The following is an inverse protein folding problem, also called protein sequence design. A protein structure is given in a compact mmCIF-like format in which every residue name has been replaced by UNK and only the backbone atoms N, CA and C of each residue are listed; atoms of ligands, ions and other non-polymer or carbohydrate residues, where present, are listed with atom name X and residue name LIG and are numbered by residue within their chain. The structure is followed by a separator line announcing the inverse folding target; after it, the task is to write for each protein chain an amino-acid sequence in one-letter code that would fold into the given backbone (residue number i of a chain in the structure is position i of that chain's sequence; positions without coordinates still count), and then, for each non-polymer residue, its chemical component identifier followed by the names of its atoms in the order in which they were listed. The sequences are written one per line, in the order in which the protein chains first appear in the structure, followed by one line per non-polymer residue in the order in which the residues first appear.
data_IF_923750888478
#
_entry.id   IF_923750888478
#
_cell.length_a   1.000
_cell.length_b   1.000
_cell.length_c   1.000
_cell.angle_alpha   90.00
_cell.angle_beta   90.00
_cell.angle_gamma   90.00
#
_symmetry.space_group_name_H-M   'P 1'
#
loop_
_entity.id
_entity.type
_entity.pdbx_description
1 polymer ?
#
# COMPACT_ATOMS: atom_id res chain seq x y z
N UNK A 1 12.38 14.86 -0.82
CA UNK A 1 11.77 13.40 -1.44
C UNK A 1 10.75 13.75 -2.06
N UNK A 2 10.70 13.27 -3.43
CA UNK A 2 9.19 12.97 -4.14
C UNK A 2 8.54 11.74 -3.45
N UNK A 3 7.29 12.26 -3.12
CA UNK A 3 6.19 10.99 -2.58
C UNK A 3 4.83 10.79 -3.77
N UNK A 4 5.10 9.94 -4.90
CA UNK A 4 4.04 9.80 -5.50
C UNK A 4 2.79 8.92 -4.50
N UNK A 5 1.59 9.04 -5.22
CA UNK A 5 0.35 8.39 -4.08
C UNK A 5 0.05 9.12 -2.54
N UNK A 6 0.58 9.63 -2.74
CA UNK A 6 0.81 10.25 -0.83
C UNK A 6 -0.32 10.80 -0.18
N UNK A 7 -1.51 11.07 -1.34
CA UNK A 7 -3.34 10.99 -0.74
C UNK A 7 -3.70 9.72 -0.56
N UNK A 8 -3.39 8.43 -1.02
CA UNK A 8 -3.88 7.81 -0.62
C UNK A 8 -3.32 6.80 1.01
N UNK A 9 -3.76 5.92 1.46
CA UNK A 9 -3.86 5.19 2.83
C UNK A 9 -2.18 5.44 3.39
N UNK A 10 -1.58 4.26 2.49
CA UNK A 10 -0.31 3.91 2.90
C UNK A 10 0.58 5.43 3.18
N UNK A 11 1.04 5.93 1.51
CA UNK A 11 1.80 7.11 1.22
C UNK A 11 1.32 8.38 1.98
N UNK A 12 0.23 8.40 2.73
CA UNK A 12 -0.27 9.83 3.45
C UNK A 12 0.36 9.06 4.77
N UNK A 13 0.05 8.21 5.30
CA UNK A 13 1.09 7.49 6.58
C UNK A 13 2.73 7.56 6.56
N UNK A 14 2.88 6.92 5.37
CA UNK A 14 4.23 7.57 5.41
C UNK A 14 5.11 8.51 5.21
N UNK A 15 4.24 9.64 4.82
CA UNK A 15 4.49 11.32 4.58
C UNK A 15 4.41 11.78 6.27
N UNK A 16 3.53 11.19 6.87
CA UNK A 16 3.36 11.41 8.01
C UNK A 16 4.26 10.96 9.10
N UNK A 17 4.76 9.61 8.97
CA UNK A 17 5.65 9.34 9.75
C UNK A 17 7.29 10.06 9.49
N UNK A 18 7.07 10.32 7.85
CA UNK A 18 8.64 10.85 7.59
C UNK A 18 9.12 12.34 8.12
N UNK A 19 7.45 12.92 7.91
CA UNK A 19 7.51 14.84 8.14
C UNK A 19 7.82 14.52 10.03
N UNK A 20 7.56 13.78 10.94
CA UNK A 20 7.55 13.82 12.29
C UNK A 20 8.97 13.28 12.47
N UNK A 21 9.93 12.58 11.56
CA UNK A 21 10.97 11.28 11.37
C UNK A 21 12.47 12.59 11.63
N UNK A 22 12.26 13.28 10.53
CA UNK A 22 13.38 14.01 9.84
C UNK A 22 12.86 15.86 9.34
N UNK A 23 13.48 16.43 10.45
CA UNK A 23 13.35 17.83 10.34
C UNK A 23 14.28 18.44 9.04
N UNK A 24 15.16 18.04 8.35
CA UNK A 24 15.85 18.14 7.17
C UNK A 24 15.49 17.54 5.58
N UNK A 25 14.34 16.68 5.90
CA UNK A 25 13.62 16.27 4.79
C UNK A 25 12.32 17.42 3.85
N UNK A 26 12.27 17.63 2.85
CA UNK A 26 11.22 18.28 2.09
C UNK A 26 10.82 17.42 1.30
N UNK A 27 9.21 17.45 1.63
CA UNK A 27 8.68 16.30 0.93
C UNK A 27 7.85 17.03 -0.18
N UNK A 28 7.84 16.32 -1.31
CA UNK A 28 6.63 16.95 -2.48
C UNK A 28 5.92 15.91 -2.71
N UNK A 29 4.47 15.68 -2.53
CA UNK A 29 3.52 14.74 -2.28
C UNK A 29 2.99 15.13 -3.73
N UNK A 30 2.97 13.82 -5.05
CA UNK A 30 2.06 14.24 -5.94
C UNK A 30 1.29 12.86 -6.30
N UNK A 31 0.04 13.24 -6.44
CA UNK A 31 -1.24 12.36 -6.57
C UNK A 31 -2.07 13.53 -7.54
N UNK A 32 -2.73 11.79 -7.72
CA UNK A 32 -3.71 12.35 -9.04
C UNK A 32 -5.28 12.62 -8.26
N UNK A 33 -5.23 12.39 -7.12
CA UNK A 33 -6.43 12.33 -6.53
C UNK A 33 -7.60 11.58 -7.12
N UNK A 34 -7.38 10.65 -7.46
CA UNK A 34 -8.49 9.41 -7.71
C UNK A 34 -9.94 9.17 -6.58
N UNK A 35 -10.24 8.24 -6.60
CA UNK A 35 -11.31 7.83 -5.33
C UNK A 35 -11.20 7.86 -4.63
N UNK A 36 -9.88 7.15 -4.05
CA UNK A 36 -9.13 6.69 -2.96
C UNK A 36 -8.14 8.04 -2.35
N UNK A 37 -7.95 8.88 -3.08
CA UNK A 37 -6.66 10.11 -2.93
C UNK A 37 -7.34 10.43 -1.68
N UNK A 38 -8.03 10.54 -0.65
CA UNK A 38 -9.22 11.08 -0.08
C UNK A 38 -8.15 11.68 1.50
N UNK A 39 -6.86 11.10 1.75
CA UNK A 39 -6.46 11.30 2.97
C UNK A 39 -5.58 12.84 3.27
N UNK A 40 -5.60 13.43 2.08
CA UNK A 40 -5.68 14.76 2.28
C UNK A 40 -6.11 16.15 2.93
N UNK A 41 -7.32 15.51 2.99
CA UNK A 41 -8.34 16.18 3.55
C UNK A 41 -8.45 16.87 4.58
N UNK A 42 -8.89 17.92 4.98
CA UNK A 42 -8.62 18.75 6.07
C UNK A 42 -7.38 19.15 6.58
N UNK A 43 -6.59 19.67 5.62
CA UNK A 43 -5.22 19.87 5.68
C UNK A 43 -4.21 19.62 6.09
N UNK A 44 -4.36 18.08 6.34
CA UNK A 44 -3.31 16.74 7.50
C UNK A 44 -1.93 17.35 7.53
N UNK A 45 -1.12 17.73 6.26
CA UNK A 45 0.09 18.24 6.46
C UNK A 45 0.27 19.82 6.25
N UNK A 46 -0.87 20.47 6.53
CA UNK A 46 -0.89 22.27 6.55
C UNK A 46 0.37 23.18 7.30
N UNK A 47 0.36 22.31 8.32
CA UNK A 47 1.41 22.57 9.45
C UNK A 47 2.92 22.38 9.12
N UNK A 48 3.05 21.54 8.24
CA UNK A 48 4.45 21.73 8.03
C UNK A 48 5.89 22.24 6.53
N UNK A 49 6.51 22.92 7.03
CA UNK A 49 6.41 24.30 6.35
C UNK A 49 7.57 23.41 5.03
N UNK A 50 7.91 21.97 5.55
CA UNK A 50 8.75 21.38 4.54
C UNK A 50 7.76 20.39 3.67
N UNK A 51 6.34 20.62 3.45
CA UNK A 51 6.03 19.85 2.60
C UNK A 51 5.13 20.44 1.85
N UNK A 52 4.96 19.84 0.26
CA UNK A 52 4.41 20.71 -0.93
C UNK A 52 3.05 19.26 -1.61
N UNK A 53 2.16 19.99 -1.28
CA UNK A 53 1.00 19.03 -2.62
C UNK A 53 0.93 19.15 -3.90
N UNK A 54 1.34 18.52 -4.92
CA UNK A 54 0.99 18.83 -6.31
C UNK A 54 0.21 17.65 -6.76
N UNK A 55 -1.44 18.53 -7.58
CA UNK A 55 -1.84 17.54 -8.19
C UNK A 55 -1.54 17.12 -9.82
N UNK A 56 -1.46 15.67 -9.90
CA UNK A 56 -0.94 15.35 -11.14
C UNK A 56 -0.84 14.13 -11.33
N UNK A 57 -0.74 13.44 -12.66
CA UNK A 57 -0.80 12.13 -12.67
C UNK A 57 0.72 11.55 -12.56
N UNK A 58 1.26 10.44 -12.93
CA UNK A 58 2.43 9.93 -13.00
C UNK A 58 2.95 9.32 -14.18
N UNK A 59 1.33 9.45 -14.84
CA UNK A 59 1.69 8.77 -16.78
C UNK A 59 2.09 10.45 -17.20
N UNK A 60 1.87 11.56 -16.81
CA UNK A 60 2.02 12.58 -17.45
C UNK A 60 3.84 13.28 -17.49
N UNK A 61 4.82 12.36 -19.01
CA UNK A 61 5.38 12.69 -19.02
C UNK A 61 6.25 13.92 -18.38
N UNK A 62 5.33 15.26 -19.21
CA UNK A 62 5.76 16.13 -19.55
C UNK A 62 5.48 17.24 -17.96
N UNK A 63 4.31 16.60 -17.13
CA UNK A 63 4.14 17.48 -15.83
C UNK A 63 5.88 16.49 -15.12
N UNK A 64 5.71 15.44 -15.12
CA UNK A 64 6.65 14.57 -14.53
C UNK A 64 8.40 15.41 -14.46
N UNK A 65 8.59 15.48 -16.01
CA UNK A 65 10.02 15.90 -16.32
C UNK A 65 10.24 17.41 -15.48
N UNK A 66 8.71 18.83 -15.63
CA UNK A 66 9.02 20.06 -15.15
C UNK A 66 8.81 19.99 -13.79
N UNK A 67 8.37 18.78 -12.84
CA UNK A 67 8.85 18.73 -11.55
C UNK A 67 10.10 18.05 -11.36
N UNK A 68 10.60 17.44 -11.38
CA UNK A 68 11.99 17.06 -11.51
C UNK A 68 12.80 17.98 -11.90
N UNK A 69 12.74 18.50 -12.88
CA UNK A 69 13.51 19.86 -13.60
C UNK A 69 13.55 20.95 -12.26
N UNK A 70 12.61 21.22 -11.66
CA UNK A 70 12.43 22.39 -10.77
C UNK A 70 12.72 21.88 -9.10
N UNK A 71 12.49 20.84 -8.78
CA UNK A 71 13.02 20.21 -7.45
C UNK A 71 14.40 19.54 -7.33
N UNK A 72 14.72 18.76 -7.96
CA UNK A 72 15.95 18.37 -8.28
C UNK A 72 15.66 17.08 -6.71
N UNK A 73 14.57 15.83 -6.86
CA UNK A 73 15.02 14.88 -6.13
C UNK A 73 15.66 13.94 -5.60
N UNK A 74 16.45 13.62 -4.18
CA UNK A 74 17.31 13.15 -3.87
C UNK A 74 16.38 11.52 -4.00
N UNK A 75 15.93 11.56 -3.78
CA UNK A 75 14.70 10.41 -2.88
C UNK A 75 13.31 10.17 -3.76
N UNK A 76 12.97 9.27 -4.73
CA UNK A 76 11.20 8.70 -5.17
C UNK A 76 10.79 7.73 -4.54
N UNK A 77 9.84 7.97 -3.96
CA UNK A 77 8.85 6.73 -3.34
C UNK A 77 8.06 6.70 -4.45
N UNK A 78 7.50 5.38 -4.61
CA UNK A 78 6.64 5.29 -5.49
C UNK A 78 5.68 4.72 -4.95
N UNK A 79 4.67 5.13 -4.42
CA UNK A 79 3.46 4.64 -3.87
C UNK A 79 1.49 4.78 -4.64
N UNK A 80 2.24 5.50 -6.16
CA UNK A 80 1.05 5.95 -6.95
C UNK A 80 0.55 4.51 -7.27
N UNK A 81 -0.29 3.88 -7.46
CA UNK A 81 -1.00 2.41 -8.14
C UNK A 81 -2.68 2.72 -8.47
N UNK A 82 -3.11 1.91 -8.81
CA UNK A 82 -4.54 1.62 -9.06
C UNK A 82 -4.23 -0.19 -8.17
N UNK A 83 -5.30 -0.08 -6.73
CA UNK A 83 -5.12 -1.38 -5.85
C UNK A 83 -6.17 -2.32 -5.53
N UNK A 84 -7.17 -1.97 -6.25
CA UNK A 84 -8.80 -2.43 -5.65
C UNK A 84 -8.92 -3.93 -6.68
N UNK A 85 -8.46 -5.18 -6.07
CA UNK A 85 -8.32 -5.96 -7.30
C UNK A 85 -9.84 -6.44 -7.98
N UNK A 86 -11.02 -6.10 -7.13
CA UNK A 86 -12.08 -6.18 -7.86
C UNK A 86 -12.62 -5.42 -9.07
N UNK A 87 -11.68 -4.11 -9.23
CA UNK A 87 -11.62 -2.92 -10.30
C UNK A 87 -10.58 -3.74 -11.17
N UNK A 88 -9.70 -4.31 -11.16
CA UNK A 88 -8.69 -4.40 -11.99
C UNK A 88 -9.43 -5.72 -13.16
N UNK A 89 -10.34 -6.30 -12.36
CA UNK A 89 -11.38 -7.82 -12.97
C UNK A 89 -12.13 -7.22 -13.69
N UNK A 90 -12.60 -5.77 -13.53
CA UNK A 90 -13.86 -5.23 -14.80
C UNK A 90 -13.09 -3.85 -15.79
N UNK A 91 -11.73 -3.64 -15.14
CA UNK A 91 -11.38 -2.19 -15.87
C UNK A 91 -9.64 -2.70 -15.89
N UNK A 92 -9.09 -3.50 -16.75
CA UNK A 92 -7.71 -4.19 -16.26
C UNK A 92 -6.86 -2.84 -16.89
N UNK A 93 -7.36 -2.08 -17.70
CA UNK A 93 -6.16 -1.37 -18.88
C UNK A 93 -5.37 -0.37 -17.82
N UNK A 94 -6.20 0.68 -17.03
CA UNK A 94 -5.90 1.51 -16.31
C UNK A 94 -5.07 0.85 -15.27
N UNK A 95 -4.90 -0.05 -15.11
CA UNK A 95 -3.70 -0.82 -14.15
C UNK A 95 -2.48 -0.91 -14.05
N UNK A 96 -2.87 -1.76 -15.82
CA UNK A 96 -1.32 -1.06 -16.21
C UNK A 96 -0.55 -0.04 -16.65
N UNK A 97 -1.59 1.02 -17.04
CA UNK A 97 -1.26 2.57 -17.35
C UNK A 97 -0.77 3.11 -16.29
N UNK A 98 -1.48 3.00 -15.20
CA UNK A 98 -0.88 3.55 -14.23
C UNK A 98 -0.03 2.56 -13.35
N UNK A 99 0.34 1.36 -13.26
CA UNK A 99 0.95 0.50 -12.17
C UNK A 99 2.39 0.52 -12.69
N UNK A 100 1.91 0.15 -14.12
CA UNK A 100 3.52 -0.12 -15.09
C UNK A 100 3.75 1.02 -15.79
N UNK A 101 3.15 1.76 -16.88
CA UNK A 101 3.49 2.81 -18.20
C UNK A 101 3.86 3.91 -16.84
N UNK A 102 3.30 4.38 -15.68
CA UNK A 102 3.11 5.45 -14.93
C UNK A 102 5.12 5.50 -13.94
N UNK A 103 4.94 3.74 -13.47
CA UNK A 103 6.20 3.57 -12.97
C UNK A 103 7.17 3.83 -14.03
N UNK A 104 7.07 3.41 -15.83
CA UNK A 104 8.04 3.70 -16.42
C UNK A 104 8.89 5.08 -16.78
N UNK A 105 7.91 5.89 -16.31
CA UNK A 105 7.57 7.57 -16.60
C UNK A 105 8.59 8.27 -15.40
N UNK A 106 8.45 7.57 -14.68
CA UNK A 106 9.03 7.97 -12.89
C UNK A 106 10.73 7.40 -12.97
N UNK A 107 10.95 6.13 -13.36
CA UNK A 107 12.41 5.71 -13.68
C UNK A 107 12.85 6.11 -14.87
N UNK A 108 12.40 6.52 -15.67
CA UNK A 108 13.14 7.56 -16.52
C UNK A 108 13.33 9.05 -16.53
N UNK A 109 12.54 9.70 -15.40
CA UNK A 109 12.89 10.69 -14.49
C UNK A 109 13.99 10.57 -13.61
N UNK A 110 13.45 9.70 -13.02
CA UNK A 110 14.75 9.54 -12.21
C UNK A 110 16.34 8.81 -12.80
N UNK A 111 16.08 8.52 -13.96
CA UNK A 111 17.26 8.23 -14.75
C UNK A 111 18.02 9.63 -15.25
N UNK A 112 17.50 9.92 -16.33
CA UNK A 112 17.75 11.32 -16.29
C UNK A 112 18.15 12.63 -15.30
N UNK A 113 17.21 12.99 -14.23
CA UNK A 113 17.61 13.86 -13.16
C UNK A 113 19.04 13.52 -12.11
N UNK A 114 19.70 12.04 -12.09
CA UNK A 114 20.51 11.25 -11.78
C UNK A 114 20.27 11.38 -9.83
N UNK A 115 18.44 10.44 -9.69
CA UNK A 115 18.29 10.49 -8.98
C UNK A 115 18.86 9.63 -7.71
N UNK A 116 19.24 9.85 -6.59
CA UNK A 116 20.06 9.11 -5.69
C UNK A 116 19.68 7.51 -5.02
N UNK A 117 17.89 7.98 -5.08
CA UNK A 117 17.37 6.35 -4.49
C UNK A 117 16.24 6.54 -5.48
N UNK A 118 15.52 5.65 -5.84
CA UNK A 118 13.92 4.69 -6.48
C UNK A 118 13.73 3.79 -5.73
N UNK A 119 12.47 4.26 -4.75
CA UNK A 119 12.31 3.05 -4.28
C UNK A 119 9.97 2.97 -5.02
N UNK A 120 10.12 1.86 -5.44
CA UNK A 120 8.79 1.10 -6.04
C UNK A 120 8.07 0.26 -4.54
N UNK A 121 6.67 0.45 -4.03
CA UNK A 121 6.15 0.13 -3.37
C UNK A 121 5.42 -1.12 -4.23
N UNK A 122 5.80 -2.37 -3.91
CA UNK A 122 4.90 -3.09 -4.40
C UNK A 122 4.09 -4.13 -3.17
N UNK A 123 3.43 -5.68 -3.60
CA UNK A 123 2.72 -6.21 -2.52
C UNK A 123 3.04 -7.83 -2.62
N UNK A 124 2.60 -8.68 -2.11
CA UNK A 124 2.97 -9.59 -2.09
C UNK A 124 2.45 -10.68 -2.65
N UNK A 125 1.22 -10.57 -3.55
CA UNK A 125 -0.02 -10.49 -4.47
C UNK A 125 0.60 -10.78 -5.32
N UNK A 126 2.25 -9.95 -5.79
CA UNK A 126 2.82 -10.65 -7.03
C UNK A 126 3.05 -12.25 -7.15
N UNK A 127 2.96 -12.92 -6.02
CA UNK A 127 4.10 -14.02 -5.87
C UNK A 127 2.80 -15.33 -6.14
N UNK A 128 1.26 -14.77 -6.31
CA UNK A 128 0.35 -15.77 -6.39
C UNK A 128 0.27 -16.35 -4.38
N UNK A 129 -0.47 -17.33 -5.02
CA UNK A 129 -1.65 -17.85 -3.81
C UNK A 129 -0.32 -19.04 -3.45
N UNK A 130 -0.29 -18.84 -2.34
CA UNK A 130 0.83 -19.77 -1.46
C UNK A 130 0.20 -21.24 -1.00
N UNK A 131 1.01 -22.15 -1.27
CA UNK A 131 0.74 -23.98 -1.42
C UNK A 131 1.03 -24.67 -0.25
N UNK A 132 1.39 -23.65 0.89
CA UNK A 132 1.84 -24.32 1.96
C UNK A 132 3.37 -24.05 2.37
N UNK A 133 3.85 -22.55 1.83
CA UNK A 133 5.69 -22.41 1.98
C UNK A 133 5.40 -20.88 2.19
N UNK A 134 6.39 -20.39 2.37
CA UNK A 134 6.49 -18.73 2.51
C UNK A 134 7.44 -18.31 1.25
N UNK A 135 7.13 -17.15 0.76
CA UNK A 135 7.86 -17.16 -0.38
C UNK A 135 8.68 -16.00 -0.12
N UNK A 136 9.85 -15.89 -0.64
CA UNK A 136 11.49 -15.32 -0.32
C UNK A 136 11.54 -14.68 -1.73
N UNK A 137 12.45 -13.48 -1.45
CA UNK A 137 12.14 -12.60 -2.28
C UNK A 137 12.84 -12.95 -3.88
N UNK A 138 13.60 -13.93 -3.60
CA UNK A 138 13.92 -15.36 -4.70
C UNK A 138 13.32 -15.85 -5.71
N UNK A 139 12.02 -16.06 -5.12
CA UNK A 139 10.91 -16.88 -5.95
C UNK A 139 9.93 -16.10 -6.95
N UNK A 140 9.30 -17.39 -7.57
CA UNK A 140 9.21 -16.75 -8.97
C UNK A 140 7.71 -15.53 -8.56
N UNK A 141 7.47 -15.00 -10.02
CA UNK A 141 6.55 -14.13 -9.63
C UNK A 141 5.27 -15.09 -10.56
N UNK A 142 4.16 -15.33 -9.92
CA UNK A 142 2.96 -15.96 -10.64
C UNK A 142 1.24 -15.49 -10.06
N UNK A 143 1.18 -13.74 -10.54
CA UNK A 143 -0.18 -13.50 -10.31
C UNK A 143 -1.02 -13.69 -10.77
N UNK A 144 -1.57 -13.75 -9.88
CA UNK A 144 -3.32 -14.41 -9.97
C UNK A 144 -4.44 -13.21 -10.95
N UNK A 145 -4.02 -11.91 -10.82
CA UNK A 145 -5.35 -10.68 -11.04
C UNK A 145 -4.54 -9.72 -12.06
N UNK A 146 -5.02 -8.79 -13.00
CA UNK A 146 -4.57 -8.08 -13.36
C UNK A 146 -3.96 -7.21 -12.72
N UNK A 147 -4.17 -6.71 -11.40
CA UNK A 147 -3.78 -5.87 -10.38
C UNK A 147 -2.22 -6.43 -10.34
N UNK A 148 -1.85 -7.71 -9.67
CA UNK A 148 -0.78 -8.23 -8.87
C UNK A 148 0.14 -8.45 -10.45
N UNK A 149 -0.75 -8.65 -11.39
CA UNK A 149 0.23 -8.51 -12.80
C UNK A 149 0.59 -7.59 -13.24
N UNK A 150 -0.21 -6.35 -13.14
CA UNK A 150 0.45 -4.71 -13.45
C UNK A 150 1.89 -4.46 -12.56
N UNK A 151 1.19 -4.52 -11.15
CA UNK A 151 2.44 -4.59 -10.25
C UNK A 151 3.97 -5.65 -10.18
N UNK A 152 3.86 -6.92 -10.60
CA UNK A 152 4.99 -7.22 -11.03
C UNK A 152 5.45 -7.40 -12.04
N UNK A 153 4.83 -6.81 -13.62
CA UNK A 153 4.85 -6.12 -14.38
C UNK A 153 6.14 -4.84 -13.74
N UNK A 154 5.74 -3.52 -12.69
CA UNK A 154 6.32 -2.75 -12.14
C UNK A 154 7.50 -2.72 -11.62
N UNK A 155 7.78 -4.25 -10.95
CA UNK A 155 9.18 -4.49 -10.29
C UNK A 155 9.97 -5.26 -11.22
N UNK A 156 9.38 -6.04 -12.31
CA UNK A 156 10.89 -6.07 -13.66
C UNK A 156 10.55 -5.21 -14.19
N UNK A 157 10.18 -3.89 -14.43
CA UNK A 157 10.92 -2.77 -15.00
C UNK A 157 12.13 -2.32 -13.78
N UNK A 158 11.41 -1.69 -12.87
CA UNK A 158 12.43 -1.64 -11.97
C UNK A 158 13.93 -1.93 -11.89
N UNK A 159 13.71 -3.19 -11.84
CA UNK A 159 15.13 -3.96 -11.57
C UNK A 159 15.80 -4.29 -12.67
N UNK A 160 14.70 -3.89 -13.89
CA UNK A 160 15.75 -3.88 -15.26
C UNK A 160 16.65 -2.30 -15.30
N UNK A 161 16.27 -1.28 -15.11
CA UNK A 161 16.42 0.31 -14.80
C UNK A 161 17.51 -0.01 -13.89
N UNK A 162 17.76 -0.62 -12.97
CA UNK A 162 18.74 -0.56 -12.03
C UNK A 162 19.64 -1.83 -12.39
N UNK A 163 19.46 -2.64 -13.43
CA UNK A 163 20.45 -3.74 -13.83
C UNK A 163 21.27 -3.50 -15.34
N UNK A 164 20.05 -2.69 -16.23
CA UNK A 164 20.79 -1.75 -17.18
C UNK A 164 21.64 -0.49 -17.13
N UNK A 165 21.18 0.32 -16.11
CA UNK A 165 21.47 1.88 -16.59
C UNK A 165 22.72 2.00 -15.34
N UNK A 166 22.19 1.10 -14.16
CA UNK A 166 22.88 1.31 -12.76
C UNK A 166 21.78 2.08 -11.88
N UNK A 167 20.91 2.54 -12.23
CA UNK A 167 19.55 3.18 -11.17
C UNK A 167 19.68 2.92 -9.63
N UNK A 168 19.74 3.29 -8.82
CA UNK A 168 19.45 2.46 -7.04
C UNK A 168 17.95 2.16 -6.88
N UNK A 169 17.46 1.55 -7.32
CA UNK A 169 16.44 0.90 -6.91
C UNK A 169 16.19 0.16 -6.10
N UNK A 170 15.43 0.45 -5.05
CA UNK A 170 14.37 -0.93 -4.03
C UNK A 170 13.37 -1.06 -4.19
N UNK A 171 13.05 -2.25 -4.01
CA UNK A 171 11.39 -2.73 -4.44
C UNK A 171 11.11 -3.15 -2.38
N UNK A 172 9.89 -3.03 -1.80
CA UNK A 172 8.88 -3.91 -0.93
C UNK A 172 8.25 -4.64 -1.37
N UNK A 173 7.70 -5.49 -0.96
CA UNK A 173 6.96 -6.47 -1.12
C UNK A 173 6.20 -6.65 -0.37
N UNK A 174 4.95 -5.48 0.32
CA UNK A 174 4.24 -5.76 2.01
C UNK A 174 3.08 -6.85 1.67
N UNK A 175 2.87 -7.63 3.02
CA UNK A 175 1.40 -8.46 3.47
C UNK A 175 0.34 -7.28 3.34
N UNK A 176 -1.09 -7.51 3.89
CA UNK A 176 -2.01 -6.76 4.17
C UNK A 176 -1.63 -5.56 4.87
N UNK A 177 -1.85 -4.66 4.41
CA UNK A 177 -1.69 -3.35 5.22
C UNK A 177 -3.02 -3.19 6.05
N UNK A 178 -3.18 -2.86 7.33
CA UNK A 178 -4.66 -2.19 7.58
C UNK A 178 -3.95 -1.12 8.99
N UNK A 179 -5.06 -0.17 9.05
CA UNK A 179 -4.71 1.03 10.12
C UNK A 179 -5.78 2.26 9.67
N UNK A 180 -5.35 3.31 10.26
CA UNK A 180 -6.34 4.80 10.01
C UNK A 180 -6.32 4.75 8.63
N UNK A 181 -6.87 6.05 8.24
CA UNK A 181 -7.20 6.11 6.57
C UNK A 181 -7.10 5.46 5.97
N UNK A 182 -7.28 4.01 5.97
CA UNK A 182 -7.59 3.21 4.65
C UNK A 182 -9.03 3.56 4.22
N UNK A 183 -9.05 3.50 2.68
CA UNK A 183 -10.06 3.68 2.25
C UNK A 183 -11.44 3.10 2.47
N UNK A 184 -12.61 2.88 2.50
CA UNK A 184 -13.68 1.88 3.29
C UNK A 184 -14.13 1.03 1.86
N UNK A 185 -13.48 0.43 1.06
CA UNK A 185 -13.33 -0.45 0.03
C UNK A 185 -12.31 -1.90 0.68
N UNK A 186 -11.76 -2.07 1.58
CA UNK A 186 -10.99 -3.21 2.04
C UNK A 186 -11.28 -3.94 2.94
N UNK A 187 -10.94 -5.04 3.23
CA UNK A 187 -11.68 -5.57 4.76
C UNK A 187 -11.81 -5.25 6.25
N UNK A 188 -11.26 -5.15 6.46
CA UNK A 188 -11.37 -4.58 7.63
C UNK A 188 -12.06 -2.65 7.25
N UNK A 189 -11.86 -1.88 6.64
CA UNK A 189 -12.54 -0.67 6.84
C UNK A 189 -14.13 -1.13 6.52
N UNK A 190 -14.46 -2.17 5.89
CA UNK A 190 -15.28 -2.15 5.07
C UNK A 190 -16.36 -2.63 6.13
N UNK A 191 -15.84 -4.16 7.29
CA UNK A 191 -16.32 -4.17 7.90
C UNK A 191 -16.79 -3.29 9.12
N UNK A 192 -16.00 -2.67 9.52
CA UNK A 192 -16.00 -1.97 10.57
C UNK A 192 -16.76 -0.51 10.44
N UNK A 193 -16.83 0.25 8.95
CA UNK A 193 -17.85 0.86 8.60
C UNK A 193 -19.18 0.77 8.65
N UNK A 194 -19.63 -0.57 7.57
CA UNK A 194 -20.90 -1.58 8.12
C UNK A 194 -21.32 -1.61 8.93
N UNK A 195 -20.47 -2.51 10.54
CA UNK A 195 -21.09 -2.19 11.81
C UNK A 195 -21.08 -1.14 12.08
N UNK A 196 -20.69 -0.18 11.90
CA UNK A 196 -20.91 1.35 13.00
C UNK A 196 -22.34 1.70 11.87
N UNK A 197 -22.56 1.26 10.90
CA UNK A 197 -23.86 2.07 9.99
C UNK A 197 -24.85 0.94 10.07
N UNK A 198 -24.87 -0.38 11.44
CA UNK A 198 -26.07 -1.18 10.98
C UNK A 198 -26.22 -1.67 9.83
N UNK A 199 -25.02 -2.21 9.03
CA UNK A 199 -25.10 -2.76 7.66
C UNK A 199 -24.94 -3.79 7.33
N UNK A 200 -24.88 -5.11 6.71
CA UNK A 200 -24.44 -6.34 6.55
C UNK A 200 -22.57 -6.01 6.22
N UNK A 201 -22.56 -7.26 6.43
CA UNK A 201 -20.68 -7.30 5.82
C UNK A 201 -20.14 -8.32 5.44
N UNK A 202 -19.78 -8.09 4.19
CA UNK A 202 -19.92 -8.97 2.74
C UNK A 202 -18.40 -9.64 3.18
N UNK A 203 -19.18 -11.24 3.68
CA UNK A 203 -17.66 -11.93 3.74
C UNK A 203 -17.70 -13.19 2.54
N UNK A 204 -16.75 -13.13 1.38
CA UNK A 204 -16.59 -13.82 0.40
C UNK A 204 -16.37 -15.74 1.24
N UNK A 205 -17.11 -16.27 0.21
CA UNK A 205 -16.68 -17.67 0.46
C UNK A 205 -17.33 -18.14 2.08
N UNK A 206 -16.58 -18.91 2.45
CA UNK A 206 -16.62 -19.27 3.91
C UNK A 206 -15.85 -18.34 4.65
N UNK A 207 -15.08 -17.32 4.40
CA UNK A 207 -14.17 -16.67 5.08
C UNK A 207 -13.06 -17.38 5.24
N UNK A 208 -12.36 -18.17 4.86
CA UNK A 208 -11.28 -19.13 4.84
C UNK A 208 -10.06 -18.64 4.03
N UNK A 209 -9.86 -17.69 3.30
CA UNK A 209 -9.41 -17.29 2.80
C UNK A 209 -8.09 -16.36 4.11
N UNK A 210 -7.00 -16.96 3.88
CA UNK A 210 -5.47 -16.60 5.22
C UNK A 210 -5.24 -15.46 4.68
N UNK A 211 -4.62 -14.37 5.19
CA UNK A 211 -3.94 -12.94 4.86
C UNK A 211 -2.69 -12.73 6.08
N UNK A 212 -1.90 -12.24 5.81
CA UNK A 212 -0.89 -11.24 6.88
C UNK A 212 -1.01 -10.10 7.08
N UNK A 213 -1.36 -9.83 8.07
CA UNK A 213 -1.80 -8.42 8.41
C UNK A 213 -0.71 -7.70 8.81
N UNK A 214 -0.60 -6.69 8.46
CA UNK A 214 0.28 -5.76 8.60
C UNK A 214 0.25 -3.97 9.35
N UNK A 215 0.39 -3.84 9.97
CA UNK A 215 0.14 -2.58 10.47
C UNK A 215 0.65 -1.51 9.79
N UNK A 216 0.06 -0.96 9.44
CA UNK A 216 0.53 0.83 8.11
C UNK A 216 1.75 1.46 8.82
N UNK A 217 1.74 1.84 9.95
CA UNK A 217 3.08 2.24 10.96
C UNK A 217 4.31 1.77 10.69
N UNK A 218 3.95 0.25 10.79
CA UNK A 218 5.14 -0.76 10.84
C UNK A 218 6.18 -0.83 9.19
N UNK A 219 4.86 -0.53 8.48
CA UNK A 219 5.34 -1.18 7.30
C UNK A 219 5.85 0.28 6.86
N UNK A 220 5.44 1.45 7.25
CA UNK A 220 6.32 3.07 6.76
C UNK A 220 7.64 2.54 7.21
N UNK A 221 7.86 2.00 9.26
CA UNK A 221 9.03 1.95 9.47
C UNK A 221 9.82 1.59 8.76
N UNK A 222 9.58 0.23 7.69
CA UNK A 222 10.40 -1.09 6.93
C UNK A 222 10.48 -0.19 5.88
N UNK A 223 9.82 0.47 5.28
CA UNK A 223 9.87 1.29 3.92
C UNK A 223 11.10 1.90 4.27
N UNK A 224 11.33 2.93 5.49
CA UNK A 224 11.82 3.84 5.44
C UNK A 224 13.68 3.21 5.70
N UNK A 225 13.57 1.70 6.31
CA UNK A 225 14.60 1.29 6.56
C UNK A 225 15.20 0.55 5.58
N UNK A 226 14.54 0.43 4.29
CA UNK A 226 14.67 -0.44 3.17
C UNK A 226 15.31 1.17 2.05
N UNK A 227 14.76 2.16 2.20
CA UNK A 227 14.86 3.10 1.72
C UNK A 227 16.29 3.67 1.73
N UNK A 228 16.48 3.90 3.32
CA UNK A 228 18.09 4.19 3.37
C UNK A 228 19.28 3.00 4.38
N UNK A 229 18.98 1.83 4.25
CA UNK A 229 20.28 1.05 4.05
C UNK A 229 19.36 -0.67 2.88
N UNK A 230 19.04 -0.44 2.51
CA UNK A 230 18.89 -1.23 1.48
C UNK A 230 19.83 -1.43 0.57
N UNK A 231 20.58 -2.56 0.17
CA UNK A 231 21.07 -2.33 -1.36
C UNK A 231 20.86 -2.42 -2.61
N UNK A 232 21.22 -1.57 -3.38
CA UNK A 232 20.91 -1.27 -5.19
C UNK A 232 20.04 -2.34 -5.81
N UNK A 233 19.19 -2.47 -6.20
CA UNK A 233 18.69 -3.42 -7.17
C UNK A 233 17.94 -4.63 -6.54
N UNK A 234 17.67 -4.63 -4.93
CA UNK A 234 17.17 -5.42 -4.00
C UNK A 234 15.81 -5.09 -3.93
N UNK A 235 15.03 -6.62 -3.48
CA UNK A 235 13.89 -6.54 -3.27
C UNK A 235 13.96 -7.07 -1.78
N UNK A 236 13.07 -7.01 -0.71
CA UNK A 236 12.47 -7.16 0.62
C UNK A 236 10.68 -7.00 0.60
N UNK A 237 11.01 -8.21 1.24
CA UNK A 237 9.48 -8.55 1.47
C UNK A 237 8.96 -7.88 3.12
N UNK A 238 8.14 -7.53 3.52
CA UNK A 238 7.61 -6.57 4.63
C UNK A 238 6.41 -8.05 4.85
N UNK A 239 6.52 -8.99 6.23
CA UNK A 239 5.69 -9.76 6.54
C UNK A 239 5.00 -9.13 7.48
N UNK A 240 3.64 -9.18 7.52
CA UNK A 240 2.74 -9.04 8.76
C UNK A 240 3.12 -9.60 10.08
N UNK A 241 3.30 -10.89 10.11
CA UNK A 241 3.74 -11.94 11.25
C UNK A 241 2.28 -12.21 11.76
N UNK A 242 1.15 -11.87 11.21
CA UNK A 242 -0.12 -12.16 11.89
C UNK A 242 -1.36 -12.89 10.97
N UNK A 243 -0.83 -14.50 10.94
CA UNK A 243 -1.97 -14.72 9.78
C UNK A 243 -3.21 -15.26 10.25
N UNK A 244 -4.65 -14.59 9.72
CA UNK A 244 -5.86 -14.74 10.09
C UNK A 244 -6.32 -15.15 9.11
N UNK A 245 -7.78 -15.82 9.51
CA UNK A 245 -8.59 -16.01 8.31
C UNK A 245 -9.58 -14.70 7.90
N UNK A 246 -10.04 -14.37 6.95
CA UNK A 246 -10.67 -12.85 6.97
C UNK A 246 -12.31 -13.18 7.97
N UNK A 247 -12.82 -14.46 7.71
CA UNK A 247 -13.80 -14.73 9.12
C UNK A 247 -13.63 -14.62 10.29
N UNK A 248 -12.22 -14.52 10.73
CA UNK A 248 -11.91 -14.68 12.12
C UNK A 248 -11.74 -12.88 12.52
N UNK A 249 -11.00 -12.38 11.67
CA UNK A 249 -10.98 -10.89 11.74
C UNK A 249 -11.78 -9.98 12.23
N UNK A 250 -13.28 -10.57 11.04
CA UNK A 250 -14.51 -9.91 11.34
C UNK A 250 -15.03 -10.01 12.48
N UNK A 251 -14.64 -11.66 12.97
CA UNK A 251 -15.20 -11.39 14.17
C UNK A 251 -14.81 -10.19 15.37
N UNK A 252 -13.76 -10.33 15.28
CA UNK A 252 -12.87 -9.94 16.34
C UNK A 252 -13.57 -8.29 15.99
N UNK A 253 -13.43 -7.86 14.75
CA UNK A 253 -14.30 -6.04 14.50
C UNK A 253 -15.49 -6.19 15.35
N UNK A 254 -16.33 -7.39 14.73
CA UNK A 254 -17.85 -7.01 15.86
C UNK A 254 -17.41 -7.77 17.53
N UNK A 255 -16.95 -8.56 18.09
CA UNK A 255 -16.38 -8.40 19.40
C UNK A 255 -16.01 -6.61 20.03
N UNK A 256 -15.00 -6.20 19.13
CA UNK A 256 -14.77 -4.80 19.46
C UNK A 256 -15.93 -3.94 19.60
N UNK A 257 -17.04 -3.93 18.76
CA UNK A 257 -17.39 -2.55 18.54
C UNK A 257 -19.32 -3.68 19.71
N UNK A 258 -19.41 -4.74 20.20
CA UNK A 258 -20.07 -5.32 20.93
C UNK A 258 -21.35 -5.22 19.77
N UNK A 259 -20.97 -5.73 18.54
CA UNK A 259 -22.24 -6.05 17.62
C UNK A 259 -22.12 -7.56 17.18
N UNK A 260 -23.18 -8.20 16.65
CA UNK A 260 -23.76 -9.57 16.50
C UNK A 260 -23.17 -10.03 15.20
N UNK A 261 -22.52 -11.31 15.56
CA UNK A 261 -22.57 -12.14 14.01
C UNK A 261 -23.33 -11.89 13.14
N UNK A 262 -24.57 -12.19 13.50
CA UNK A 262 -25.88 -11.85 12.52
C UNK A 262 -26.37 -10.36 11.19
N UNK A 263 -24.65 -9.80 11.54
CA UNK A 263 -24.20 -8.93 10.85
C UNK A 263 -23.65 -9.48 9.24
N UNK A 264 -23.10 -10.45 9.69
CA UNK A 264 -22.49 -11.02 8.24
C UNK A 264 -22.98 -11.35 7.51
N UNK A 265 -22.89 -11.35 6.14
CA UNK A 265 -23.85 -11.85 5.25
C UNK A 265 -22.72 -12.66 3.77
N UNK A 266 -22.56 -13.68 4.23
CA UNK A 266 -21.65 -14.67 2.77
C UNK A 266 -22.15 -14.45 1.54
N UNK A 267 -20.91 -14.10 0.42
CA UNK A 267 -21.23 -13.71 -0.73
C UNK A 267 -20.59 -14.48 -1.67
N UNK A 268 -20.88 -14.82 -2.95
CA UNK A 268 -19.70 -16.30 -3.42
C UNK A 268 -18.40 -15.40 -3.70
N UNK A 269 -17.69 -16.19 -3.55
CA UNK A 269 -16.35 -15.93 -4.37
C UNK A 269 -16.38 -15.46 -5.66
N UNK A 270 -15.14 -14.02 -6.00
CA UNK A 270 -14.77 -13.71 -6.98
C UNK A 270 -13.80 -14.86 -7.60
N UNK A 271 -13.67 -14.40 -8.86
CA UNK A 271 -12.37 -15.11 -10.13
C UNK A 271 -11.23 -14.84 -9.57
N UNK A 272 -10.29 -16.12 -9.51
CA UNK A 272 -9.21 -15.61 -9.30
C UNK A 272 -8.48 -15.57 -8.02
N UNK A 273 -9.62 -16.20 -7.14
CA UNK A 273 -9.12 -15.71 -5.48
C UNK A 273 -8.12 -16.53 -5.20
N UNK A 274 -6.99 -15.57 -4.88
CA UNK A 274 -5.74 -16.65 -3.71
C UNK A 274 -6.36 -16.85 -2.30
N UNK A 275 -6.47 -18.38 -1.98
CA UNK A 275 -6.90 -18.81 -1.04
C UNK A 275 -6.04 -17.69 0.47
N UNK A 276 -4.17 -18.28 -0.07
CA UNK A 276 -3.69 -17.95 1.45
C UNK A 276 -2.33 -16.94 0.37
N UNK A 277 -1.92 -15.85 1.23
CA UNK A 277 -0.57 -15.03 1.14
C UNK A 277 0.30 -15.52 2.28
N UNK A 278 1.52 -15.90 1.58
CA UNK A 278 2.65 -15.88 2.80
C UNK A 278 4.13 -15.32 2.55
N UNK A 279 4.65 -14.50 2.91
CA UNK A 279 5.74 -14.37 2.51
C UNK A 279 6.85 -14.07 3.77
N UNK A 280 8.05 -15.01 3.47
CA UNK A 280 9.05 -14.57 4.48
C UNK A 280 9.72 -13.09 4.31
N UNK A 281 10.77 -12.57 5.78
CA UNK A 281 10.59 -11.35 5.56
C UNK A 281 12.61 -11.39 6.12
N UNK A 282 13.04 -12.44 6.32
CA UNK A 282 14.00 -12.88 6.56
C UNK A 282 15.36 -12.21 6.02
N UNK A 283 15.00 -11.52 5.17
CA UNK A 283 16.16 -10.90 4.18
C UNK A 283 16.29 -8.58 4.57
N UNK A 284 14.45 -8.69 5.27
CA UNK A 284 14.20 -7.85 5.50
C UNK A 284 14.75 -7.48 7.24
N UNK A 285 14.73 -8.14 8.22
CA UNK A 285 15.55 -8.44 9.19
C UNK A 285 16.94 -8.13 9.29
N UNK A 286 17.91 -8.58 8.45
CA UNK A 286 19.17 -8.23 8.68
C UNK A 286 19.38 -6.83 8.44
N UNK A 287 18.71 -5.79 8.11
CA UNK A 287 18.69 -4.12 8.21
C UNK A 287 17.43 -3.37 8.89
N UNK A 288 17.05 -4.06 9.22
CA UNK A 288 15.71 -3.93 10.36
C UNK A 288 14.75 -5.43 11.00
N UNK A 289 15.08 -4.81 12.33
CA UNK A 289 14.55 -5.88 12.76
C UNK A 289 13.63 -5.25 14.00
N UNK A 290 12.77 -4.34 13.88
CA UNK A 290 11.93 -3.48 15.07
C UNK A 290 10.35 -4.80 15.03
N UNK A 291 10.29 -4.91 16.50
CA UNK A 291 9.35 -5.30 16.69
C UNK A 291 7.71 -4.64 15.94
N UNK A 292 6.85 -5.90 15.33
CA UNK A 292 5.83 -5.50 14.93
C UNK A 292 4.78 -5.14 15.96
N UNK A 293 3.63 -4.37 15.77
CA UNK A 293 2.55 -3.82 16.22
C UNK A 293 1.57 -5.05 16.73
N UNK A 294 1.02 -5.60 17.61
CA UNK A 294 0.03 -6.55 18.25
C UNK A 294 -1.31 -6.10 17.53
N UNK A 295 -1.50 -7.79 16.54
CA UNK A 295 -2.70 -7.84 15.77
C UNK A 295 -3.47 -6.62 16.60
N UNK A 296 -4.30 -7.83 17.57
CA UNK A 296 -4.99 -6.95 18.17
C UNK A 296 -5.01 -5.91 18.93
N UNK A 297 -4.04 -5.19 19.40
CA UNK A 297 -4.03 -3.98 19.43
C UNK A 297 -3.85 -2.63 18.28
N UNK A 298 -3.99 -3.12 17.15
CA UNK A 298 -3.39 -2.39 16.09
C UNK A 298 -4.95 -2.22 15.16
N UNK A 299 -5.65 -3.58 15.57
CA UNK A 299 -7.38 -3.53 15.40
C UNK A 299 -7.52 -2.52 16.44
N UNK A 300 -7.40 -2.38 17.47
CA UNK A 300 -8.39 -1.84 18.39
C UNK A 300 -8.07 -0.23 18.21
N UNK A 301 -7.61 -0.20 18.08
CA UNK A 301 -6.51 1.41 17.79
C UNK A 301 -7.27 1.56 16.55
N UNK A 302 -7.31 0.81 15.19
CA UNK A 302 -8.11 1.32 13.92
C UNK A 302 -9.67 1.31 14.10
N UNK A 303 -10.03 0.32 14.79
CA UNK A 303 -11.89 0.63 14.92
C UNK A 303 -12.22 1.59 15.75
N UNK A 304 -11.04 2.10 16.71
CA UNK A 304 -11.38 3.41 17.66
C UNK A 304 -10.97 4.51 16.76
N UNK A 305 -10.50 4.97 15.21
CA UNK A 305 -10.37 5.35 14.66
C UNK A 305 -11.24 5.70 13.91
N UNK A 306 -11.75 4.81 13.66
CA UNK A 306 -12.76 4.78 13.02
C UNK A 306 -14.32 5.25 13.31
N UNK A 307 -14.52 5.03 14.91
CA UNK A 307 -15.60 5.28 15.52
C UNK A 307 -15.50 7.03 15.85
N UNK A 308 -14.24 7.11 15.90
CA UNK A 308 -14.04 8.64 15.99
C UNK A 308 -13.89 9.96 14.88
N UNK A 309 -13.85 9.40 13.71
CA UNK A 309 -13.39 9.87 12.43
C UNK A 309 -14.80 9.56 11.24
N UNK A 310 -15.81 9.54 12.12
CA UNK A 310 -17.38 9.35 10.96
C UNK A 310 -17.29 10.01 9.81
N UNK A 311 -17.17 11.45 10.30
CA UNK A 311 -17.04 12.74 8.91
C UNK A 311 -16.31 12.04 8.02
N UNK A 312 -14.84 11.92 8.49
CA UNK A 312 -14.17 11.26 7.59
C UNK A 312 -14.63 9.79 6.57
N UNK A 313 -15.16 9.15 6.31
CA UNK A 313 -15.46 7.68 5.95
C UNK A 313 -17.17 7.75 5.82
N UNK A 314 -17.50 8.22 6.08
CA UNK A 314 -19.35 7.98 5.96
C UNK A 314 -19.59 8.90 4.58
N UNK A 315 -19.04 10.08 3.88
CA UNK A 315 -19.22 9.98 2.68
C UNK A 315 -18.80 9.30 1.46
N UNK A 316 -17.95 8.24 2.21
CA UNK A 316 -17.07 7.50 1.08
C UNK A 316 -17.42 6.17 1.04
N UNK A 317 -18.18 5.95 2.34
CA UNK A 317 -18.91 4.92 2.15
C UNK A 317 -20.17 4.28 2.01
N UNK A 318 -20.81 6.10 1.42
CA UNK A 318 -22.63 5.61 1.36
C UNK A 318 -22.53 6.18 -0.43
N UNK A 319 -21.93 6.36 -0.84
CA UNK A 319 -22.04 6.55 -2.16
C UNK A 319 -21.45 5.06 -3.40
#
# INVERSE_FOLDING_TARGET
MLVTGGAGFIGSEFIDYTLNKYDDVFVLCLDKLTYAGQCLKNNRFSSFENFKFVKGDICDNSAIDRLFDEFKFDVVVNFAAESHVDRSINSPQVFFETNLLGTTVLLEAARKYNVKRFHQISTDEVYGGSLGGAFTESDRLNPSSPYSASKAAADLACLSYAKTFGLNVTITRSANNYGRFQYPEKLIPVAVCSALGGKKIPLYGAGESVRDWLYVTDNCKAIDAVINRGAAGEIYNIAGGCRLKNGEVIRKILALLGESEDLIEYVPDRPGRDLEYHIDDGKLKTIFDEPKTDFDAGLKATVEWYKNNKDWWQPLFLK
#
